data_IF_502964308997
#
_entry.id   IF_502964308997
#
_cell.length_a   1.000
_cell.length_b   1.000
_cell.length_c   1.000
_cell.angle_alpha   90.00
_cell.angle_beta   90.00
_cell.angle_gamma   90.00
#
_symmetry.space_group_name_H-M   'P 1'
#
loop_
_entity.id
_entity.type
_entity.pdbx_description
1 polymer ?
#
# COMPACT_ATOMS: atom_id res chain seq x y z
N UNK A 1 24.21 -18.68 16.92
CA UNK A 1 23.00 -19.11 16.32
C UNK A 1 22.81 -20.23 16.86
N UNK A 2 21.98 -21.12 16.98
CA UNK A 2 21.36 -22.62 17.33
C UNK A 2 21.86 -23.67 15.66
N UNK A 3 22.41 -24.48 16.52
CA UNK A 3 22.45 -25.40 15.02
C UNK A 3 21.36 -26.04 14.23
N UNK A 4 21.66 -25.82 13.23
CA UNK A 4 20.49 -26.75 12.87
C UNK A 4 19.14 -25.49 12.15
N UNK A 5 19.34 -24.20 12.30
CA UNK A 5 19.01 -23.40 11.47
C UNK A 5 18.69 -22.88 10.40
N UNK A 6 17.79 -23.06 10.01
CA UNK A 6 17.72 -22.68 7.72
C UNK A 6 17.18 -21.42 7.69
N UNK A 7 16.47 -21.07 8.49
CA UNK A 7 15.95 -19.86 8.15
C UNK A 7 15.87 -18.93 9.53
N UNK A 8 16.18 -17.42 9.65
CA UNK A 8 15.95 -16.48 11.22
C UNK A 8 15.02 -15.30 10.42
N UNK A 9 13.69 -15.41 10.78
CA UNK A 9 13.01 -14.50 11.31
C UNK A 9 13.19 -13.63 12.20
N UNK A 10 13.04 -12.13 11.76
CA UNK A 10 13.55 -11.19 12.49
C UNK A 10 12.42 -9.91 12.22
N UNK A 11 11.20 -9.84 13.41
CA UNK A 11 10.51 -8.88 13.15
C UNK A 11 10.71 -7.37 14.22
N UNK A 12 10.96 -6.33 13.62
CA UNK A 12 10.91 -5.14 14.39
C UNK A 12 12.52 -5.34 15.34
N UNK A 13 13.42 -5.67 14.59
CA UNK A 13 15.20 -5.61 15.15
C UNK A 13 15.17 -4.51 15.83
N UNK A 14 15.17 -4.15 16.97
CA UNK A 14 15.74 -2.90 17.36
C UNK A 14 16.85 -2.94 18.78
N UNK A 15 17.69 -1.88 18.52
CA UNK A 15 19.26 -1.94 19.14
C UNK A 15 20.01 -3.31 19.62
N UNK A 16 19.95 -4.11 18.25
CA UNK A 16 20.91 -5.39 18.41
C UNK A 16 21.51 -5.54 18.68
N UNK A 17 22.20 -5.70 19.92
CA UNK A 17 24.06 -6.25 20.65
C UNK A 17 24.61 -6.42 19.19
N UNK A 18 25.76 -5.89 18.97
CA UNK A 18 27.29 -6.54 18.01
C UNK A 18 27.42 -7.71 17.67
N UNK A 19 27.49 -8.42 19.25
CA UNK A 19 27.76 -9.63 19.26
C UNK A 19 26.32 -10.93 18.03
N UNK A 20 25.08 -9.98 18.60
CA UNK A 20 24.40 -10.52 17.60
C UNK A 20 24.11 -9.57 16.36
N UNK A 21 24.51 -8.83 15.90
CA UNK A 21 24.61 -8.81 14.18
C UNK A 21 25.64 -9.73 13.65
N UNK A 22 26.53 -9.68 14.85
CA UNK A 22 27.63 -10.52 14.20
C UNK A 22 27.35 -11.84 14.23
N UNK A 23 26.25 -12.58 15.23
CA UNK A 23 25.93 -13.45 14.75
C UNK A 23 24.65 -13.66 13.50
N UNK A 24 24.20 -12.74 13.16
CA UNK A 24 22.97 -12.89 11.96
C UNK A 24 23.83 -12.55 11.22
N UNK A 25 24.84 -11.85 10.36
CA UNK A 25 26.21 -12.08 9.93
C UNK A 25 26.83 -13.60 9.24
N UNK A 26 27.19 -13.94 10.20
CA UNK A 26 27.59 -14.98 10.17
C UNK A 26 26.74 -16.55 9.60
N UNK A 27 25.90 -15.98 10.23
CA UNK A 27 24.58 -16.91 9.77
C UNK A 27 24.16 -17.05 8.17
N UNK A 28 23.87 -15.74 7.82
CA UNK A 28 23.92 -15.66 6.83
C UNK A 28 24.76 -15.82 5.49
N UNK A 29 26.24 -15.58 5.83
CA UNK A 29 27.38 -16.07 4.98
C UNK A 29 27.36 -17.36 5.08
N UNK A 30 27.12 -17.67 6.15
CA UNK A 30 27.70 -19.78 6.04
C UNK A 30 26.04 -20.51 5.48
N UNK A 31 25.10 -19.57 4.39
CA UNK A 31 23.80 -20.03 3.68
C UNK A 31 22.91 -20.25 4.44
N UNK A 32 23.11 -19.74 5.48
CA UNK A 32 21.56 -19.28 6.54
C UNK A 32 20.74 -18.28 5.36
N UNK A 33 19.63 -18.55 6.07
CA UNK A 33 18.59 -17.32 5.11
C UNK A 33 17.98 -16.86 5.89
N UNK A 34 17.31 -15.23 5.94
CA UNK A 34 16.95 -14.35 6.74
C UNK A 34 16.06 -13.71 6.04
N UNK A 35 14.55 -13.80 7.40
CA UNK A 35 13.51 -12.70 6.69
C UNK A 35 13.67 -11.64 7.84
N UNK A 36 13.76 -10.47 7.19
CA UNK A 36 13.56 -9.17 8.04
C UNK A 36 12.52 -8.66 7.34
N UNK A 37 11.93 -7.81 8.41
CA UNK A 37 11.15 -6.95 8.60
C UNK A 37 11.54 -5.98 9.38
N UNK A 38 11.87 -4.63 9.27
CA UNK A 38 12.59 -3.42 9.15
C UNK A 38 11.29 -2.32 9.40
N UNK A 39 11.30 -1.35 10.42
CA UNK A 39 10.15 -0.25 10.08
C UNK A 39 10.47 1.09 10.31
N UNK A 40 10.60 2.18 9.67
CA UNK A 40 10.78 3.66 10.14
C UNK A 40 9.79 4.02 11.35
N UNK A 41 8.72 3.79 11.98
CA UNK A 41 7.35 4.03 12.70
C UNK A 41 6.57 3.07 12.61
N UNK A 42 6.80 1.98 13.60
CA UNK A 42 6.03 0.48 13.79
C UNK A 42 4.97 1.48 14.78
N UNK A 43 3.70 1.58 13.97
CA UNK A 43 2.85 1.79 14.63
C UNK A 43 2.00 0.93 15.56
N UNK A 44 1.99 -0.23 15.64
CA UNK A 44 1.82 -1.45 16.24
C UNK A 44 2.26 -1.77 17.69
N UNK A 45 3.52 -1.05 17.77
CA UNK A 45 4.50 -1.11 18.89
C UNK A 45 3.72 0.52 20.22
N UNK A 46 2.75 -0.20 20.60
CA UNK A 46 2.21 0.60 21.39
C UNK A 46 2.91 0.89 23.15
N UNK A 47 4.55 -0.16 23.11
CA UNK A 47 5.26 -0.03 24.14
C UNK A 47 4.36 -0.79 25.04
N UNK A 48 4.87 -1.10 26.30
CA UNK A 48 4.29 -1.60 27.47
C UNK A 48 3.54 -0.51 28.93
N UNK A 49 1.72 -0.61 28.51
CA UNK A 49 1.18 0.33 29.14
C UNK A 49 1.70 0.85 30.75
N UNK A 50 1.99 0.04 31.43
CA UNK A 50 2.64 -0.01 32.72
C UNK A 50 4.00 0.23 32.92
N UNK A 51 4.99 0.44 31.58
CA UNK A 51 6.39 1.17 31.51
C UNK A 51 6.16 2.29 30.46
N UNK A 52 6.20 3.58 31.11
CA UNK A 52 6.33 5.09 30.65
C UNK A 52 7.34 4.98 30.01
N UNK A 53 8.88 4.36 30.08
CA UNK A 53 9.94 4.28 29.14
C UNK A 53 9.28 3.56 28.00
N UNK A 54 9.03 2.43 27.95
CA UNK A 54 8.35 1.70 26.82
C UNK A 54 7.15 2.94 26.00
N UNK A 55 6.82 4.00 26.54
CA UNK A 55 5.48 4.31 25.90
C UNK A 55 6.16 5.53 25.34
N UNK A 56 7.42 5.83 26.03
CA UNK A 56 8.27 6.61 25.27
C UNK A 56 8.66 6.37 23.46
N UNK A 57 8.95 5.52 23.61
CA UNK A 57 9.71 4.48 22.83
C UNK A 57 8.99 3.83 21.90
N UNK A 58 7.14 3.75 21.97
CA UNK A 58 6.34 3.65 20.67
C UNK A 58 6.57 4.03 20.03
N UNK A 59 6.25 3.25 18.89
CA UNK A 59 6.40 3.62 17.26
C UNK A 59 7.46 3.81 16.94
N UNK A 60 8.70 3.68 17.47
CA UNK A 60 10.18 4.06 17.31
C UNK A 60 10.27 2.79 15.80
N UNK A 61 11.73 3.37 15.42
CA UNK A 61 11.69 2.82 14.21
C UNK A 61 12.86 1.50 14.35
N UNK A 62 12.71 0.38 13.76
CA UNK A 62 13.99 -0.86 13.98
C UNK A 62 14.99 -0.92 12.49
N UNK A 63 15.85 -1.23 12.04
CA UNK A 63 16.53 -1.20 10.91
C UNK A 63 17.55 -2.83 11.76
N UNK A 64 18.74 -3.42 10.62
CA UNK A 64 19.99 -4.04 10.94
C UNK A 64 21.17 -3.45 10.94
N UNK A 65 21.15 -2.14 11.36
CA UNK A 65 22.02 -1.56 11.28
C UNK A 65 23.17 -1.43 10.09
N UNK A 66 24.56 -1.95 10.64
CA UNK A 66 25.48 -1.70 9.05
C UNK A 66 25.42 -3.07 8.35
N UNK A 67 24.52 -4.35 8.73
CA UNK A 67 24.36 -5.06 7.71
C UNK A 67 23.43 -4.78 6.61
N UNK A 68 23.04 -3.82 6.49
CA UNK A 68 22.25 -3.44 5.04
C UNK A 68 23.11 -2.75 4.19
N UNK A 69 24.12 -2.19 4.86
CA UNK A 69 24.70 -1.24 4.46
C UNK A 69 25.98 -2.06 3.59
N UNK A 70 26.53 -3.06 4.34
CA UNK A 70 27.31 -4.11 4.04
C UNK A 70 26.26 -5.24 2.98
N UNK A 71 25.66 -5.50 3.05
CA UNK A 71 24.81 -6.16 1.40
C UNK A 71 24.53 -5.25 0.74
N UNK A 72 24.52 -4.01 0.53
CA UNK A 72 24.48 -2.92 -0.98
C UNK A 72 23.09 -2.49 -0.51
N UNK A 73 22.22 -2.11 0.15
CA UNK A 73 20.94 -1.86 0.67
C UNK A 73 21.12 -0.79 1.45
N UNK A 74 20.24 -0.12 1.41
CA UNK A 74 19.83 1.23 2.44
C UNK A 74 19.24 1.63 2.67
N UNK A 75 18.20 2.02 3.93
CA UNK A 75 17.22 2.10 4.38
C UNK A 75 17.16 3.24 5.56
N UNK A 76 16.52 4.35 5.29
CA UNK A 76 16.38 5.19 5.80
C UNK A 76 15.01 5.13 7.33
N UNK A 77 15.67 4.83 8.18
CA UNK A 77 14.78 4.73 9.35
C UNK A 77 13.78 6.11 10.29
N UNK A 78 14.46 7.18 9.26
CA UNK A 78 14.05 8.63 9.70
C UNK A 78 12.67 9.06 8.44
N UNK A 79 12.55 8.32 7.72
CA UNK A 79 11.21 8.25 6.49
C UNK A 79 10.45 7.39 6.21
N UNK A 80 9.21 7.51 6.03
CA UNK A 80 8.54 6.54 5.49
C UNK A 80 8.21 6.93 4.30
N UNK A 81 7.38 6.30 3.16
CA UNK A 81 6.41 6.83 2.19
C UNK A 81 5.39 6.87 2.00
N UNK A 82 4.91 7.61 1.56
CA UNK A 82 3.87 8.02 0.98
C UNK A 82 3.59 7.88 -0.59
N UNK A 83 2.18 7.62 -0.59
CA UNK A 83 1.85 7.12 -2.21
C UNK A 83 0.16 8.13 -2.20
N UNK A 84 -0.06 8.73 -3.41
CA UNK A 84 -1.10 9.29 -4.04
C UNK A 84 -2.27 8.37 -4.73
N UNK A 85 -1.37 7.35 -5.10
CA UNK A 85 -2.21 6.59 -6.16
C UNK A 85 -2.62 5.32 -5.43
N UNK A 86 -1.88 4.61 -4.35
CA UNK A 86 -1.84 3.05 -3.53
C UNK A 86 -2.15 3.78 -2.37
N UNK A 87 -2.38 5.12 -1.77
CA UNK A 87 -2.88 5.10 -0.39
C UNK A 87 -4.40 5.54 -0.47
N UNK A 88 -4.58 4.50 0.80
CA UNK A 88 -5.97 3.99 1.81
C UNK A 88 -7.25 5.18 1.67
N UNK A 89 -8.28 5.52 1.28
CA UNK A 89 -9.38 6.43 1.25
C UNK A 89 -10.48 6.07 2.12
N UNK A 90 -11.06 6.71 2.96
CA UNK A 90 -12.41 6.54 3.59
C UNK A 90 -13.01 7.89 3.57
N UNK A 91 -14.24 8.26 3.30
CA UNK A 91 -14.84 9.18 3.39
C UNK A 91 -14.63 10.59 3.07
N UNK A 92 -13.61 10.47 1.66
CA UNK A 92 -13.49 11.52 1.60
C UNK A 92 -12.31 12.49 1.32
N UNK A 93 -11.13 11.78 2.77
CA UNK A 93 -9.80 11.81 2.75
C UNK A 93 -9.16 10.97 2.48
N UNK A 94 -7.70 10.95 2.02
CA UNK A 94 -7.03 10.07 1.59
C UNK A 94 -5.73 9.87 2.52
N UNK A 95 -5.17 8.66 2.94
CA UNK A 95 -4.43 8.67 4.07
C UNK A 95 -3.17 8.38 2.58
N UNK A 96 -1.98 8.89 2.80
CA UNK A 96 -0.94 8.68 1.60
C UNK A 96 -0.26 7.48 2.23
N UNK A 97 0.20 7.54 3.73
CA UNK A 97 0.91 6.63 4.50
C UNK A 97 0.48 5.07 4.31
N UNK A 98 -0.97 5.27 4.07
CA UNK A 98 -1.25 3.66 4.56
C UNK A 98 -1.80 3.41 3.09
N UNK A 99 -0.88 2.11 2.77
CA UNK A 99 -0.90 1.54 1.45
C UNK A 99 -1.60 0.71 1.02
N UNK A 100 -2.46 0.32 0.12
CA UNK A 100 -2.96 -0.83 -0.50
C UNK A 100 -2.33 -0.78 -2.09
N UNK A 101 -1.09 -1.76 -1.98
CA UNK A 101 -0.40 -2.03 -3.11
C UNK A 101 -1.33 -3.14 -4.27
N UNK A 102 -1.95 -3.12 -5.26
CA UNK A 102 -1.94 -3.79 -5.83
C UNK A 102 -1.27 -4.89 -6.85
N UNK A 103 -1.63 -6.17 -7.37
CA UNK A 103 -0.80 -6.64 -8.72
C UNK A 103 -0.07 -5.75 -9.17
N UNK A 104 -0.38 -4.19 -9.70
CA UNK A 104 0.61 -3.46 -10.49
C UNK A 104 1.93 -3.53 -9.92
N UNK A 105 1.89 -3.29 -8.68
CA UNK A 105 3.23 -3.18 -7.85
C UNK A 105 3.88 -4.53 -7.38
N UNK A 106 3.85 -5.54 -7.42
CA UNK A 106 4.11 -7.10 -7.68
C UNK A 106 4.81 -6.92 -8.62
N UNK A 107 6.12 -7.76 -7.90
CA UNK A 107 6.87 -8.75 -8.98
C UNK A 107 6.24 -10.18 -9.37
N UNK A 108 6.39 -10.14 -10.45
CA UNK A 108 5.50 -11.60 -10.76
C UNK A 108 6.43 -12.32 -11.06
N UNK A 109 7.92 -12.12 -11.42
CA UNK A 109 8.77 -12.84 -11.71
C UNK A 109 9.44 -13.77 -10.39
N UNK A 110 9.11 -13.38 -8.90
CA UNK A 110 9.37 -13.67 -7.83
C UNK A 110 8.35 -14.75 -7.22
N UNK A 111 8.32 -15.83 -6.99
CA UNK A 111 7.72 -16.47 -6.15
C UNK A 111 7.01 -15.83 -4.87
N UNK A 112 7.56 -15.28 -4.75
CA UNK A 112 6.86 -14.74 -2.75
C UNK A 112 6.12 -13.62 -3.28
N UNK A 113 6.27 -12.71 -4.41
CA UNK A 113 5.12 -11.71 -4.54
C UNK A 113 4.10 -12.17 -5.97
N UNK A 114 4.36 -12.66 -6.65
CA UNK A 114 3.62 -13.44 -7.72
C UNK A 114 2.40 -14.13 -7.35
N UNK A 115 1.01 -13.90 -7.42
CA UNK A 115 -0.11 -13.93 -7.97
C UNK A 115 -0.84 -13.48 -7.05
N UNK A 116 0.06 -12.56 -6.11
CA UNK A 116 -1.03 -11.86 -4.95
C UNK A 116 -1.56 -10.60 -5.42
N UNK A 117 -2.29 -10.36 -4.90
CA UNK A 117 -3.80 -9.41 -5.60
C UNK A 117 -3.30 -7.96 -4.97
N UNK A 118 -3.38 -8.04 -3.48
CA UNK A 118 -3.59 -6.88 -2.59
C UNK A 118 -2.24 -7.18 -1.92
N UNK A 119 -1.47 -6.20 -1.63
CA UNK A 119 -0.67 -6.01 -0.17
C UNK A 119 -0.75 -5.14 0.41
N UNK A 120 -1.70 -4.67 1.87
CA UNK A 120 -1.28 -3.68 2.54
C UNK A 120 -0.19 -3.39 3.27
N UNK A 121 0.02 -1.64 3.51
CA UNK A 121 1.52 -1.21 4.33
C UNK A 121 1.04 0.29 5.54
N UNK A 122 1.62 0.18 6.59
CA UNK A 122 1.07 1.72 7.52
C UNK A 122 2.63 1.65 7.43
N UNK A 123 2.86 3.35 7.30
CA UNK A 123 3.69 3.85 8.13
C UNK A 123 5.39 3.11 6.79
N UNK A 124 5.24 2.48 6.23
CA UNK A 124 6.01 1.93 5.54
C UNK A 124 7.90 2.61 5.20
N UNK A 125 8.78 2.24 5.15
CA UNK A 125 10.23 2.72 4.64
C UNK A 125 10.00 2.16 3.30
N UNK A 126 11.00 2.00 2.36
CA UNK A 126 11.55 1.60 0.91
C UNK A 126 13.16 1.47 1.47
N UNK A 127 13.34 0.30 0.50
CA UNK A 127 14.88 -0.15 -0.05
C UNK A 127 15.17 0.26 -0.76
N UNK A 128 16.44 0.79 -1.31
CA UNK A 128 17.61 0.90 -2.44
C UNK A 128 18.42 0.42 -2.59
N UNK A 129 18.71 0.10 -3.58
CA UNK A 129 20.14 -0.73 -3.96
C UNK A 129 21.64 0.49 -4.18
N UNK A 130 22.45 -0.46 -3.13
CA UNK A 130 23.79 0.77 -3.44
C UNK A 130 24.45 0.77 -4.55
N UNK A 131 25.00 1.92 -5.16
CA UNK A 131 25.55 1.42 -6.56
C UNK A 131 27.02 0.68 -6.84
N UNK A 132 27.20 0.63 -5.56
CA UNK A 132 28.73 -0.13 -5.44
C UNK A 132 28.01 -1.66 -4.82
N UNK A 133 26.88 -2.24 -4.44
CA UNK A 133 26.57 -3.41 -4.27
C UNK A 133 27.17 -4.44 -5.13
N UNK A 134 27.48 -5.40 -4.25
CA UNK A 134 27.96 -7.14 -4.85
C UNK A 134 26.86 -8.16 -5.11
N UNK A 135 25.54 -7.99 -4.36
CA UNK A 135 24.13 -8.56 -4.34
C UNK A 135 23.65 -7.89 -5.22
N UNK A 136 22.58 -9.21 -5.65
CA UNK A 136 21.82 -8.90 -6.92
C UNK A 136 20.45 -8.52 -5.54
N UNK A 137 19.75 -7.02 -6.26
CA UNK A 137 18.72 -6.65 -5.61
C UNK A 137 17.52 -6.67 -6.44
N UNK A 138 16.82 -7.39 -5.40
CA UNK A 138 15.07 -7.24 -6.89
C UNK A 138 14.32 -7.00 -5.82
N UNK A 139 13.51 -5.83 -6.30
CA UNK A 139 12.51 -5.81 -5.95
C UNK A 139 10.79 -6.53 -6.01
N UNK A 140 10.28 -6.91 -4.85
CA UNK A 140 9.42 -7.61 -4.88
C UNK A 140 7.59 -7.11 -4.38
N UNK A 141 8.10 -6.16 -3.97
CA UNK A 141 6.78 -4.78 -3.80
C UNK A 141 7.03 -3.65 -3.96
N UNK A 142 6.49 -2.85 -5.22
CA UNK A 142 7.11 -1.34 -5.22
C UNK A 142 6.03 -0.34 -5.09
N UNK A 143 5.95 1.02 -4.55
CA UNK A 143 4.85 1.99 -5.12
C UNK A 143 4.54 2.38 -6.07
N UNK A 144 3.38 2.96 -6.36
CA UNK A 144 3.35 4.18 -7.14
C UNK A 144 4.74 5.19 -8.30
N UNK A 145 4.03 5.33 -8.86
CA UNK A 145 5.20 6.38 -9.50
C UNK A 145 4.81 7.82 -8.37
N UNK A 146 3.44 7.97 -8.22
CA UNK A 146 2.92 8.76 -7.37
C UNK A 146 3.46 8.55 -5.49
N UNK A 147 4.67 8.37 -5.77
CA UNK A 147 5.34 8.22 -4.40
C UNK A 147 6.24 9.32 -4.04
N UNK A 148 6.61 9.37 -2.85
CA UNK A 148 7.42 10.46 -2.42
C UNK A 148 7.59 9.80 -0.97
N UNK A 149 9.26 10.12 -0.49
CA UNK A 149 9.40 10.29 0.47
C UNK A 149 9.21 11.25 2.02
N UNK A 150 8.65 10.77 3.26
CA UNK A 150 8.05 11.99 4.20
C UNK A 150 8.55 11.87 5.43
N UNK A 151 8.73 13.05 5.87
CA UNK A 151 9.21 12.53 7.72
C UNK A 151 8.42 11.35 8.24
N UNK A 152 8.84 10.77 9.29
CA UNK A 152 7.86 9.80 10.14
C UNK A 152 7.51 10.82 11.09
N UNK A 153 8.16 12.16 11.16
CA UNK A 153 7.36 13.10 12.42
C UNK A 153 5.98 13.44 12.17
N UNK A 154 5.30 13.31 10.79
CA UNK A 154 3.86 14.26 9.98
C UNK A 154 3.61 13.08 10.52
N UNK A 155 3.86 11.90 10.52
CA UNK A 155 3.09 10.59 11.07
C UNK A 155 2.96 10.34 12.36
N UNK A 156 3.82 10.54 13.02
CA UNK A 156 3.79 10.56 14.63
C UNK A 156 2.74 11.62 15.26
N UNK A 157 2.82 12.69 14.86
CA UNK A 157 1.83 13.59 15.37
C UNK A 157 0.53 13.78 14.33
N UNK A 158 0.48 12.86 13.71
CA UNK A 158 -0.79 13.19 12.60
C UNK A 158 -2.13 13.21 13.33
N UNK A 159 -3.25 14.36 13.14
CA UNK A 159 -3.95 14.57 13.69
C UNK A 159 -5.47 14.35 12.57
N UNK A 160 -5.27 14.76 11.44
CA UNK A 160 -6.03 14.17 10.15
C UNK A 160 -4.73 13.99 9.19
N UNK A 161 -5.57 12.93 8.44
CA UNK A 161 -4.71 12.16 7.25
C UNK A 161 -4.80 13.34 5.97
N UNK A 162 -5.36 14.27 6.32
CA UNK A 162 -5.19 15.33 5.11
C UNK A 162 -3.97 16.13 5.26
N UNK A 163 -3.74 16.35 6.53
CA UNK A 163 -1.98 17.12 6.86
C UNK A 163 -1.01 16.35 5.79
N UNK A 164 -1.36 15.04 5.64
CA UNK A 164 0.24 14.29 4.93
C UNK A 164 0.26 15.10 3.30
N UNK A 165 -1.01 15.65 2.89
CA UNK A 165 -1.28 16.25 1.72
C UNK A 165 -0.50 17.39 1.14
N UNK A 166 -0.39 18.06 2.54
CA UNK A 166 0.37 19.34 2.52
C UNK A 166 1.66 19.35 2.00
N UNK A 167 2.10 20.01 0.62
CA UNK A 167 3.57 19.86 -0.07
C UNK A 167 4.32 18.55 -0.22
N UNK A 168 3.07 17.86 -0.08
CA UNK A 168 3.35 16.52 -0.70
C UNK A 168 3.40 16.67 -2.35
N UNK A 169 4.64 16.36 -2.51
CA UNK A 169 5.26 16.66 -3.99
C UNK A 169 5.48 14.35 -4.51
N UNK A 170 5.25 13.85 -5.25
CA UNK A 170 5.49 12.11 -5.78
C UNK A 170 6.61 13.06 -6.72
N UNK A 171 7.69 12.25 -6.48
CA UNK A 171 8.83 12.22 -7.32
C UNK A 171 9.28 11.38 -8.71
N UNK A 172 7.83 10.65 -9.00
CA UNK A 172 8.13 10.20 -10.58
C UNK A 172 9.07 8.87 -10.21
N UNK A 173 9.38 8.14 -9.10
CA UNK A 173 10.28 7.11 -9.16
C UNK A 173 9.21 5.95 -8.55
N UNK A 174 9.23 4.35 -8.31
CA UNK A 174 8.95 3.42 -7.79
C UNK A 174 10.42 3.22 -6.29
N UNK A 175 9.53 2.84 -5.42
CA UNK A 175 10.11 2.67 -4.16
C UNK A 175 9.88 1.40 -3.78
N UNK A 176 10.69 0.11 -4.05
CA UNK A 176 10.79 -0.97 -3.11
C UNK A 176 10.24 -1.04 -1.80
N UNK A 177 9.10 -1.78 -1.64
CA UNK A 177 8.58 -2.06 -0.11
C UNK A 177 9.09 -3.26 0.51
N UNK A 178 9.68 -3.88 -0.34
CA UNK A 178 10.12 -5.30 -0.20
C UNK A 178 11.18 -6.17 -0.79
N UNK A 179 12.15 -6.90 -0.42
CA UNK A 179 13.25 -6.49 -1.73
C UNK A 179 13.74 -8.20 -1.34
N UNK A 180 14.24 -8.71 -2.28
CA UNK A 180 15.62 -9.86 -2.05
C UNK A 180 16.44 -9.30 -2.57
N UNK A 181 17.62 -10.09 -2.03
CA UNK A 181 18.70 -10.09 -1.91
C UNK A 181 19.28 -11.10 -2.35
N UNK A 182 20.23 -11.61 -3.11
CA UNK A 182 20.85 -12.52 -3.27
C UNK A 182 22.44 -12.38 -3.82
N UNK A 183 22.98 -13.25 -3.85
CA UNK A 183 24.84 -13.29 -4.59
C UNK A 183 25.79 -13.07 -3.42
N UNK A 184 26.97 -12.63 -3.84
CA UNK A 184 27.94 -11.93 -3.35
C UNK A 184 27.81 -11.65 -2.19
N UNK A 185 28.61 -11.57 -1.20
CA UNK A 185 28.71 -11.02 0.33
C UNK A 185 30.05 -10.80 0.85
N UNK A 186 30.31 -9.64 1.50
CA UNK A 186 31.74 -10.26 2.38
C UNK A 186 31.28 -9.62 3.67
N UNK A 187 32.05 -10.54 4.54
CA UNK A 187 31.89 -9.91 6.30
C UNK A 187 32.02 -8.27 6.47
N UNK A 188 31.34 -7.97 6.93
CA UNK A 188 31.78 -6.24 7.56
C UNK A 188 32.02 -6.21 9.36
N UNK A 189 31.77 -7.32 9.66
CA UNK A 189 32.46 -6.98 10.96
C UNK A 189 33.75 -8.19 10.86
N UNK A 190 34.37 -7.53 12.57
CA UNK A 190 35.17 -8.59 12.73
C UNK A 190 34.97 -9.73 13.55
N UNK A 191 36.12 -10.33 13.65
CA UNK A 191 35.68 -11.31 14.32
C UNK A 191 35.88 -11.08 16.12
N UNK A 192 34.62 -11.71 16.78
CA UNK A 192 34.77 -11.38 18.32
C UNK A 192 36.16 -12.31 18.84
N UNK A 193 36.85 -11.46 20.02
CA UNK A 193 37.45 -12.53 20.56
C UNK A 193 37.36 -13.70 20.77
N UNK A 194 38.06 -15.32 20.17
CA UNK A 194 37.35 -16.35 20.67
C UNK A 194 36.72 -17.02 19.36
N UNK A 195 36.22 -16.23 18.23
CA UNK A 195 35.77 -16.61 17.21
C UNK A 195 36.33 -16.75 15.75
N UNK A 196 38.02 -16.27 15.67
CA UNK A 196 38.60 -16.00 14.62
C UNK A 196 38.61 -17.46 13.76
N UNK A 197 39.04 -18.69 14.20
CA UNK A 197 38.86 -19.73 13.28
C UNK A 197 37.30 -20.08 12.70
N UNK A 198 36.54 -19.47 13.04
CA UNK A 198 34.66 -19.72 13.05
C UNK A 198 34.47 -18.73 12.10
N UNK A 199 35.00 -17.08 11.85
CA UNK A 199 34.88 -16.45 10.87
C UNK A 199 34.97 -16.65 9.63
N UNK A 200 33.59 -16.44 8.79
CA UNK A 200 33.57 -16.38 7.41
C UNK A 200 33.96 -14.94 7.03
N UNK A 201 34.81 -14.66 6.25
CA UNK A 201 35.00 -13.55 5.24
C UNK A 201 34.24 -13.08 4.47
N UNK A 202 33.30 -14.03 3.58
CA UNK A 202 32.47 -13.93 2.81
C UNK A 202 31.34 -15.16 2.66
N UNK A 203 30.52 -14.76 2.01
CA UNK A 203 29.26 -16.04 1.37
C UNK A 203 30.47 -17.51 0.88
N UNK A 204 29.31 -18.13 1.07
CA UNK A 204 30.19 -19.38 0.10
C UNK A 204 29.42 -19.28 -1.26
N UNK A 205 29.77 -20.06 -2.07
CA UNK A 205 29.82 -20.31 -3.55
C UNK A 205 27.85 -19.79 -3.93
N UNK A 206 27.04 -20.17 -3.06
CA UNK A 206 25.89 -19.95 -3.20
C UNK A 206 24.79 -18.47 -3.20
N UNK A 207 26.25 -17.52 -1.99
CA UNK A 207 26.16 -16.12 -2.05
C UNK A 207 25.06 -16.04 -1.06
N UNK A 208 24.39 -15.18 -0.23
CA UNK A 208 23.31 -14.87 0.26
C UNK A 208 21.66 -15.23 -0.06
N UNK A 209 21.13 -14.97 0.73
CA UNK A 209 19.69 -14.89 0.14
C UNK A 209 18.78 -14.57 1.46
N UNK A 210 18.47 -13.17 1.34
CA UNK A 210 17.33 -12.17 2.54
C UNK A 210 16.71 -11.87 1.74
N UNK A 211 15.19 -11.71 2.62
CA UNK A 211 14.25 -11.16 1.99
C UNK A 211 13.98 -9.65 3.15
N UNK A 212 13.89 -8.80 2.74
CA UNK A 212 13.80 -7.31 3.35
C UNK A 212 12.22 -7.29 3.22
N UNK A 213 11.40 -6.32 4.70
CA UNK A 213 10.48 -5.85 4.36
C UNK A 213 10.18 -4.29 4.94
N UNK A 214 10.12 -3.49 4.12
CA UNK A 214 9.88 -1.84 5.32
C UNK A 214 9.24 -1.52 5.58
N UNK A 215 7.90 -2.65 6.53
CA UNK A 215 7.29 -2.78 7.16
C UNK A 215 7.07 -3.49 8.32
N UNK A 216 6.30 -3.57 9.69
CA UNK A 216 6.35 -4.53 10.14
C UNK A 216 4.73 -4.85 10.75
N UNK A 217 3.93 -3.66 10.58
CA UNK A 217 2.39 -3.08 10.75
C UNK A 217 1.38 -3.85 9.77
N UNK A 218 2.45 -4.46 8.98
CA UNK A 218 2.26 -5.24 7.53
C UNK A 218 1.42 -6.99 7.90
N UNK A 219 2.17 -7.04 9.28
CA UNK A 219 1.94 -8.22 9.81
C UNK A 219 0.42 -8.65 10.82
N UNK A 220 0.07 -6.75 10.81
CA UNK A 220 -0.51 -7.04 12.21
C UNK A 220 -2.12 -7.57 11.33
N UNK A 221 -3.51 -8.01 12.04
CA UNK A 221 -4.42 -8.20 11.84
C UNK A 221 -4.88 -7.26 10.94
N UNK A 222 -5.10 -5.98 11.79
CA UNK A 222 -6.09 -4.56 11.12
C UNK A 222 -5.66 -4.50 9.17
N UNK A 223 -4.28 -4.60 9.13
CA UNK A 223 -3.53 -4.24 7.44
C UNK A 223 -4.56 -5.66 6.76
N UNK A 224 -5.03 -6.43 6.85
CA UNK A 224 -5.41 -7.97 5.79
C UNK A 224 -6.37 -8.85 6.68
N UNK A 225 -7.03 -8.88 7.76
CA UNK A 225 -8.07 -9.40 8.51
C UNK A 225 -9.18 -8.78 8.77
N UNK A 226 -10.78 -9.08 8.21
CA UNK A 226 -11.48 -8.22 8.71
C UNK A 226 -12.39 -9.52 9.65
N UNK A 227 -12.87 -9.24 10.78
CA UNK A 227 -13.75 -10.27 11.32
C UNK A 227 -15.29 -9.44 11.89
N UNK A 228 -15.94 -10.35 11.57
CA UNK A 228 -17.47 -10.00 11.37
C UNK A 228 -18.09 -10.91 12.29
N UNK A 229 -18.94 -10.40 13.66
CA UNK A 229 -19.83 -11.11 14.51
C UNK A 229 -20.66 -11.97 13.81
N UNK A 230 -20.83 -13.36 13.65
CA UNK A 230 -22.05 -13.96 13.08
C UNK A 230 -22.64 -14.65 13.39
N UNK A 231 -24.23 -14.78 14.25
CA UNK A 231 -24.67 -15.44 15.16
C UNK A 231 -23.82 -15.83 16.77
N UNK A 232 -23.29 -14.94 17.28
CA UNK A 232 -22.46 -15.94 18.12
C UNK A 232 -21.12 -15.84 18.14
N UNK A 233 -20.64 -16.04 16.97
CA UNK A 233 -19.51 -16.41 16.40
C UNK A 233 -18.69 -15.58 15.86
N UNK A 234 -17.23 -15.32 15.69
CA UNK A 234 -16.41 -14.48 14.83
C UNK A 234 -16.43 -15.18 13.46
N UNK A 235 -16.65 -14.25 12.42
CA UNK A 235 -16.40 -14.63 10.89
C UNK A 235 -14.79 -14.04 10.50
N UNK A 236 -13.55 -15.12 10.71
CA UNK A 236 -12.52 -14.36 10.08
C UNK A 236 -12.42 -14.42 8.49
N UNK A 237 -12.18 -13.26 7.69
CA UNK A 237 -11.72 -13.38 6.18
C UNK A 237 -10.77 -12.64 6.26
N UNK A 238 -9.67 -12.83 5.26
CA UNK A 238 -8.69 -11.87 4.75
C UNK A 238 -9.16 -10.88 3.95
N UNK A 239 -9.14 -9.89 3.56
CA UNK A 239 -9.36 -8.72 2.42
C UNK A 239 -7.78 -8.16 1.80
N UNK A 240 -7.42 -8.89 2.34
CA UNK A 240 -5.73 -8.65 1.55
C UNK A 240 -4.62 -9.47 1.55
N UNK A 241 -3.38 -9.67 1.33
CA UNK A 241 -2.99 -11.31 0.98
C UNK A 241 -1.60 -10.78 1.84
N UNK A 242 -1.73 -10.15 2.67
CA UNK A 242 -0.48 -9.75 3.62
C UNK A 242 -0.07 -10.76 4.34
N UNK A 243 -1.32 -11.92 4.82
CA UNK A 243 -0.74 -13.47 5.43
C UNK A 243 -0.34 -14.31 4.17
N UNK A 244 -0.51 -14.37 3.55
CA UNK A 244 0.07 -14.83 1.94
C UNK A 244 2.00 -14.48 1.41
N UNK A 245 1.75 -13.16 1.92
CA UNK A 245 2.74 -13.05 1.31
C UNK A 245 3.93 -13.26 2.49
N UNK A 246 3.78 -13.40 3.49
CA UNK A 246 4.44 -13.49 4.72
C UNK A 246 4.51 -15.02 4.73
N UNK A 247 3.58 -16.03 4.49
CA UNK A 247 3.68 -17.30 4.52
C UNK A 247 4.32 -17.87 3.52
N UNK A 248 4.36 -17.07 1.92
CA UNK A 248 5.40 -17.43 0.95
C UNK A 248 6.55 -17.45 0.87
N UNK A 249 6.96 -16.16 1.87
CA UNK A 249 7.92 -15.60 1.62
C UNK A 249 8.99 -16.88 3.27
N UNK A 250 8.26 -17.01 4.32
CA UNK A 250 8.67 -18.50 5.08
C UNK A 250 8.63 -19.69 4.10
N UNK A 251 7.91 -20.20 3.39
CA UNK A 251 7.97 -21.83 2.52
C UNK A 251 9.05 -21.35 1.58
N UNK A 252 8.91 -20.40 0.60
CA UNK A 252 10.13 -20.03 -0.92
C UNK A 252 11.52 -20.16 0.59
N UNK A 253 11.68 -19.19 1.70
CA UNK A 253 13.49 -19.95 2.38
C UNK A 253 13.59 -20.90 3.03
N UNK A 254 12.71 -22.51 3.33
CA UNK A 254 12.31 -23.28 3.35
C UNK A 254 12.61 -24.01 2.27
N UNK A 255 12.52 -23.68 1.35
CA UNK A 255 12.60 -24.44 -0.33
C UNK A 255 11.26 -24.94 -1.05
N UNK A 256 10.26 -24.97 -0.35
CA UNK A 256 8.81 -25.28 -0.28
C UNK A 256 7.89 -24.76 -1.73
N UNK A 257 8.58 -24.52 -2.71
CA UNK A 257 8.19 -24.00 -3.68
C UNK A 257 6.83 -24.16 -4.43
N UNK A 258 6.32 -25.82 -3.97
CA UNK A 258 5.17 -26.02 -4.79
C UNK A 258 4.34 -25.33 -3.68
N UNK A 259 4.44 -25.64 -2.89
CA UNK A 259 3.04 -24.74 -2.21
C UNK A 259 2.63 -23.57 -1.87
N UNK A 260 3.72 -22.80 -2.97
CA UNK A 260 3.26 -21.23 -2.86
C UNK A 260 1.94 -21.51 -3.74
N UNK A 261 2.00 -22.37 -5.09
CA UNK A 261 1.48 -21.92 -6.09
C UNK A 261 0.15 -22.48 -6.46
N UNK A 262 -0.63 -23.46 -4.79
CA UNK A 262 -1.76 -23.51 -4.65
C UNK A 262 -2.26 -22.88 -3.51
N UNK A 263 -1.87 -21.88 -2.81
CA UNK A 263 -2.18 -20.76 -2.16
C UNK A 263 -2.68 -19.27 -2.52
N UNK A 264 -2.39 -19.00 -3.65
CA UNK A 264 -2.40 -17.79 -4.37
C UNK A 264 -3.54 -17.72 -4.83
N UNK A 265 -4.14 -18.95 -5.10
CA UNK A 265 -5.29 -18.76 -6.29
C UNK A 265 -7.10 -18.54 -5.52
N UNK A 266 -6.81 -17.98 -4.50
CA UNK A 266 -7.78 -17.91 -3.44
C UNK A 266 -8.69 -16.65 -3.00
N UNK A 267 -7.62 -15.87 -3.73
CA UNK A 267 -8.56 -14.14 -3.29
C UNK A 267 -8.62 -13.72 -4.57
N UNK A 268 -9.89 -12.75 -4.71
CA UNK A 268 -10.59 -12.46 -5.90
C UNK A 268 -10.78 -10.64 -5.71
N UNK A 269 -10.22 -10.10 -4.99
CA UNK A 269 -10.33 -8.91 -4.30
C UNK A 269 -9.49 -8.03 -5.52
N UNK A 270 -10.29 -8.04 -6.42
CA UNK A 270 -10.03 -6.81 -7.64
C UNK A 270 -9.63 -5.34 -7.29
N UNK A 271 -8.87 -4.43 -6.62
CA UNK A 271 -8.91 -2.84 -7.23
C UNK A 271 -9.27 -2.35 -8.65
N UNK A 272 -10.08 -1.38 -8.02
CA UNK A 272 -10.17 -0.58 -9.41
C UNK A 272 -9.43 0.15 -9.73
N UNK A 273 -7.86 -0.40 -9.90
CA UNK A 273 -7.02 0.52 -10.78
C UNK A 273 -7.69 1.74 -11.22
N UNK A 274 -8.41 1.93 -12.64
CA UNK A 274 -8.72 2.68 -13.97
C UNK A 274 -9.57 3.95 -13.05
N UNK A 275 -10.40 3.55 -12.11
CA UNK A 275 -10.96 4.66 -10.95
C UNK A 275 -10.12 5.11 -10.26
N UNK A 276 -8.94 4.48 -9.29
CA UNK A 276 -7.91 5.18 -8.77
C UNK A 276 -7.30 5.97 -9.61
N UNK A 277 -6.67 5.76 -11.35
CA UNK A 277 -6.09 6.66 -11.70
C UNK A 277 -6.85 7.72 -12.10
N UNK A 278 -8.26 7.59 -12.03
CA UNK A 278 -9.36 8.77 -12.66
C UNK A 278 -9.14 9.96 -11.54
N UNK A 279 -9.19 9.15 -9.95
CA UNK A 279 -9.51 9.97 -8.77
C UNK A 279 -8.09 11.14 -8.74
N UNK A 280 -7.11 10.25 -8.65
CA UNK A 280 -5.49 10.82 -8.40
C UNK A 280 -5.51 11.78 -9.27
N UNK A 281 -5.85 11.47 -11.34
CA UNK A 281 -6.48 13.01 -11.71
C UNK A 281 -7.35 13.99 -11.37
N UNK A 282 -8.30 13.63 -10.60
CA UNK A 282 -9.38 14.85 -10.66
C UNK A 282 -8.61 15.47 -9.18
N UNK A 283 -8.10 14.83 -8.49
CA UNK A 283 -7.27 14.71 -6.75
C UNK A 283 -6.04 16.30 -7.15
N UNK A 284 -5.71 16.11 -8.34
CA UNK A 284 -4.43 16.53 -8.73
C UNK A 284 -4.92 18.02 -9.28
N UNK A 285 -5.94 17.95 -10.11
CA UNK A 285 -6.64 19.52 -10.48
C UNK A 285 -7.67 20.00 -9.38
N UNK A 286 -8.34 19.39 -8.94
CA UNK A 286 -8.62 20.31 -7.72
C UNK A 286 -7.85 20.78 -6.55
N UNK A 287 -6.52 20.48 -6.06
CA UNK A 287 -5.68 20.39 -5.87
C UNK A 287 -4.80 22.18 -6.02
N UNK A 288 -4.61 22.16 -7.43
CA UNK A 288 -4.18 23.17 -7.96
C UNK A 288 -5.05 24.76 -7.35
N UNK A 289 -6.56 24.34 -7.44
CA UNK A 289 -7.60 25.19 -7.31
C UNK A 289 -7.24 25.76 -6.25
N UNK A 290 -7.85 24.87 -5.23
CA UNK A 290 -8.06 25.01 -3.76
C UNK A 290 -6.11 25.92 -3.25
N UNK A 291 -5.33 25.79 -3.68
CA UNK A 291 -4.13 25.91 -3.12
C UNK A 291 -4.26 27.63 -3.51
N UNK A 292 -4.18 27.69 -4.94
CA UNK A 292 -4.83 29.39 -5.50
C UNK A 292 -5.59 30.04 -4.36
N UNK A 293 -7.11 28.98 -4.00
CA UNK A 293 -8.47 29.89 -3.00
C UNK A 293 -7.51 30.29 -1.81
N UNK A 294 -6.71 29.79 -1.08
CA UNK A 294 -6.30 29.42 0.06
C UNK A 294 -5.42 30.68 0.46
N UNK A 295 -4.40 30.50 -0.98
CA UNK A 295 -3.69 31.73 -0.85
C UNK A 295 -4.10 33.35 -0.90
N UNK A 296 -5.08 33.60 -1.75
CA UNK A 296 -6.47 34.63 -1.97
C UNK A 296 -6.75 34.81 -0.31
N UNK A 297 -6.87 33.51 0.22
CA UNK A 297 -7.75 33.82 1.56
C UNK A 297 -7.10 34.53 2.35
N UNK A 298 -5.73 33.80 2.98
CA UNK A 298 -5.12 34.57 3.92
C UNK A 298 -4.19 35.60 3.54
N UNK A 299 -4.16 36.09 2.06
CA UNK A 299 -3.91 37.29 1.46
C UNK A 299 -4.87 38.23 1.95
N UNK A 300 -5.68 38.33 1.47
CA UNK A 300 -7.11 39.09 2.24
C UNK A 300 -7.84 38.51 3.31
N UNK A 301 -7.25 37.90 4.41
CA UNK A 301 -7.50 38.03 5.71
C UNK A 301 -6.20 38.92 5.91
N UNK A 302 -5.09 38.87 6.11
CA UNK A 302 -3.71 39.89 6.25
C UNK A 302 -4.27 41.24 5.81
N UNK A 303 -4.68 41.61 4.56
CA UNK A 303 -5.25 43.16 4.30
C UNK A 303 -6.32 43.30 5.03
N UNK A 304 -7.19 42.57 5.43
CA UNK A 304 -8.20 42.97 6.64
C UNK A 304 -7.67 43.25 7.67
N UNK A 305 -6.99 42.58 8.15
CA UNK A 305 -6.14 42.75 9.49
C UNK A 305 -5.17 43.85 9.81
N UNK A 306 -4.25 44.13 8.59
CA UNK A 306 -3.78 45.53 8.85
C UNK A 306 -4.18 46.76 8.69
N UNK A 307 -5.95 46.44 7.77
CA UNK A 307 -6.61 47.61 7.94
C UNK A 307 -7.34 47.94 9.05
N UNK A 308 -7.82 46.92 10.13
CA UNK A 308 -7.89 46.69 11.86
C UNK A 308 -6.61 47.20 12.70
N UNK A 309 -5.60 46.92 12.48
CA UNK A 309 -4.72 47.13 13.17
C UNK A 309 -4.26 48.77 12.78
N UNK A 310 -3.90 49.29 11.70
CA UNK A 310 -4.44 50.47 11.27
C UNK A 310 -5.18 52.02 12.38
N UNK A 311 -6.09 50.91 12.62
CA UNK A 311 -6.90 51.31 13.54
C UNK A 311 -6.51 51.26 15.21
N UNK A 312 -5.73 51.02 15.59
CA UNK A 312 -5.65 50.60 16.90
C UNK A 312 -4.09 52.04 17.33
N UNK A 313 -3.69 52.19 16.62
CA UNK A 313 -2.43 54.02 16.75
C UNK A 313 -2.73 55.32 16.75
N UNK A 314 -4.21 55.51 16.67
CA UNK A 314 -4.62 56.93 16.65
C UNK A 314 -5.44 57.54 16.97
N UNK A 315 -5.88 58.23 17.98
CA UNK A 315 -7.12 58.71 18.21
C UNK A 315 -8.35 59.06 17.63
N UNK A 316 -9.77 59.06 18.11
CA UNK A 316 -10.98 59.15 17.84
C UNK A 316 -11.09 59.38 16.36
N UNK A 317 -10.61 59.13 15.49
CA UNK A 317 -11.16 59.37 14.07
C UNK A 317 -12.13 58.55 13.50
N UNK A 318 -13.17 59.30 13.22
CA UNK A 318 -13.98 59.07 12.27
C UNK A 318 -13.83 57.87 10.91
N UNK A 319 -13.79 57.21 11.38
CA UNK A 319 -13.58 55.73 10.08
C UNK A 319 -14.10 56.70 8.56
N UNK A 320 -13.53 57.05 7.72
CA UNK A 320 -13.75 57.69 6.61
C UNK A 320 -14.93 56.79 5.76
N UNK A 321 -15.72 56.99 5.05
CA UNK A 321 -16.99 56.39 4.37
C UNK A 321 -16.16 55.42 3.11
N UNK A 322 -14.55 55.68 2.76
CA UNK A 322 -14.06 55.15 1.58
C UNK A 322 -13.37 53.98 2.39
N UNK A 323 -12.69 53.87 3.51
CA UNK A 323 -12.55 52.70 4.35
C UNK A 323 -13.36 51.87 4.87
N UNK A 324 -14.52 52.54 5.23
CA UNK A 324 -15.50 51.20 5.62
C UNK A 324 -16.26 50.87 3.95
N UNK A 325 -15.86 51.18 3.09
CA UNK A 325 -16.50 50.50 1.67
C UNK A 325 -15.31 49.58 1.59
N UNK A 326 -13.61 49.88 1.55
CA UNK A 326 -13.08 48.79 1.65
C UNK A 326 -13.10 47.57 2.40
N UNK A 327 -13.09 48.18 3.85
CA UNK A 327 -13.82 46.55 4.66
C UNK A 327 -14.53 45.76 4.43
N UNK A 328 -15.93 46.33 4.12
CA UNK A 328 -17.00 45.53 3.57
C UNK A 328 -16.27 44.81 2.39
N UNK A 329 -15.79 45.37 0.94
CA UNK A 329 -15.33 44.94 -0.14
C UNK A 329 -14.70 43.43 0.53
N UNK A 330 -13.29 43.73 1.27
CA UNK A 330 -12.51 42.51 1.72
C UNK A 330 -13.11 41.27 3.09
N UNK A 331 -14.44 42.09 3.36
CA UNK A 331 -15.44 40.90 4.04
C UNK A 331 -16.25 39.89 3.04
N UNK A 332 -16.13 40.86 1.73
CA UNK A 332 -17.41 39.51 1.01
C UNK A 332 -17.02 39.32 0.35
N UNK A 333 -15.32 39.84 -0.33
CA UNK A 333 -14.37 38.69 -0.80
C UNK A 333 -13.92 37.53 -0.13
N UNK A 334 -13.83 37.86 0.96
CA UNK A 334 -13.62 36.56 2.05
C UNK A 334 -15.01 35.38 2.03
N UNK A 335 -16.18 35.78 2.18
CA UNK A 335 -17.26 35.05 2.18
C UNK A 335 -17.26 34.14 1.06
N UNK A 336 -17.06 35.00 -0.74
CA UNK A 336 -16.95 34.77 -1.63
C UNK A 336 -15.93 33.36 -1.52
N UNK A 337 -14.74 33.70 -1.26
CA UNK A 337 -13.15 32.75 -1.17
C UNK A 337 -13.66 31.24 -0.92
N UNK A 338 -14.02 31.45 0.64
CA UNK A 338 -14.57 30.98 1.35
C UNK A 338 -16.10 29.63 1.16
N UNK A 339 -16.62 30.61 -0.12
CA UNK A 339 -17.85 29.68 -0.12
C UNK A 339 -17.28 29.08 -1.60
N UNK A 340 -16.66 29.41 -2.13
CA UNK A 340 -15.76 29.24 -3.56
C UNK A 340 -14.84 27.99 -2.94
N UNK A 341 -14.42 27.75 -2.14
CA UNK A 341 -13.63 26.50 -0.81
C UNK A 341 -14.76 25.38 -0.93
N UNK A 342 -15.35 25.59 -0.40
CA UNK A 342 -16.48 24.90 0.04
C UNK A 342 -16.94 24.31 -1.28
N UNK A 343 -17.17 24.86 -2.23
CA UNK A 343 -17.60 24.39 -3.44
C UNK A 343 -16.63 23.59 -4.62
N UNK A 344 -15.96 24.02 -4.46
CA UNK A 344 -14.26 23.12 -4.76
C UNK A 344 -14.35 21.72 -3.74
N UNK A 345 -14.40 21.61 -2.83
CA UNK A 345 -14.51 20.31 -2.01
C UNK A 345 -15.65 19.19 -2.17
N UNK A 346 -17.26 20.02 -2.41
CA UNK A 346 -17.95 19.52 -2.50
C UNK A 346 -18.34 19.31 -3.86
N UNK A 347 -17.79 19.67 -5.24
CA UNK A 347 -17.20 19.09 -6.36
C UNK A 347 -16.87 18.10 -6.50
N UNK A 348 -15.73 18.17 -5.61
CA UNK A 348 -14.76 17.03 -5.74
C UNK A 348 -14.98 15.45 -5.37
N UNK A 349 -16.13 15.78 -4.15
CA UNK A 349 -16.56 14.61 -3.65
C UNK A 349 -17.46 14.30 -4.35
N UNK A 350 -18.60 14.99 -5.45
CA UNK A 350 -19.24 14.24 -5.95
C UNK A 350 -18.70 13.97 -7.41
N UNK A 351 -18.22 14.08 -7.86
CA UNK A 351 -17.90 13.69 -9.19
C UNK A 351 -16.59 12.00 -8.61
N UNK A 352 -16.73 12.04 -7.59
CA UNK A 352 -15.97 10.63 -6.71
C UNK A 352 -16.86 9.75 -7.28
N UNK A 353 -18.28 10.06 -6.19
CA UNK A 353 -19.28 9.66 -5.86
C UNK A 353 -20.24 9.24 -6.76
N UNK A 354 -19.74 9.86 -8.35
CA UNK A 354 -20.67 9.43 -9.61
C UNK A 354 -20.10 8.55 -10.41
N UNK A 355 -18.76 8.89 -10.03
CA UNK A 355 -17.80 7.78 -10.88
C UNK A 355 -18.27 6.49 -10.18
N UNK A 356 -18.56 6.01 -8.64
CA UNK A 356 -18.54 5.01 -8.06
C UNK A 356 -20.31 4.30 -8.47
N UNK A 357 -20.99 5.18 -8.14
CA UNK A 357 -22.45 5.04 -8.68
C UNK A 357 -22.68 4.30 -10.05
N UNK A 358 -22.14 5.06 -11.24
CA UNK A 358 -21.82 4.95 -12.57
C UNK A 358 -21.28 3.28 -12.75
N UNK A 359 -20.31 3.11 -11.86
CA UNK A 359 -19.27 1.99 -12.55
C UNK A 359 -20.23 0.51 -11.53
N UNK A 360 -20.96 0.98 -10.31
CA UNK A 360 -21.81 0.03 -9.65
C UNK A 360 -23.10 -0.32 -10.26
N UNK A 361 -23.77 0.85 -10.87
CA UNK A 361 -25.05 0.38 -11.90
C UNK A 361 -24.74 -0.71 -12.94
N UNK A 362 -23.38 0.00 -13.62
CA UNK A 362 -22.99 -0.87 -14.92
C UNK A 362 -22.43 -2.48 -14.20
N UNK A 363 -21.99 -2.63 -13.38
CA UNK A 363 -21.41 -3.72 -12.82
C UNK A 363 -22.61 -4.23 -12.10
N UNK A 364 -23.77 -4.23 -11.42
CA UNK A 364 -24.89 -4.86 -11.03
C UNK A 364 -25.65 -4.74 -11.72
N UNK A 365 -26.28 -4.02 -12.70
CA UNK A 365 -27.52 -3.89 -13.55
C UNK A 365 -27.12 -4.68 -14.94
N UNK A 366 -26.03 -3.75 -15.36
CA UNK A 366 -26.16 -4.18 -16.88
C UNK A 366 -25.42 -5.45 -17.39
N UNK A 367 -24.62 -5.99 -16.53
CA UNK A 367 -23.79 -7.31 -16.79
C UNK A 367 -24.68 -8.19 -16.26
N UNK A 368 -25.34 -8.22 -15.47
CA UNK A 368 -26.34 -9.50 -15.21
C UNK A 368 -27.36 -9.21 -16.32
N UNK A 369 -27.95 -8.21 -17.15
CA UNK A 369 -28.81 -7.89 -18.13
C UNK A 369 -28.47 -8.54 -19.03
N UNK A 370 -27.79 -8.18 -19.68
CA UNK A 370 -27.11 -8.16 -21.08
C UNK A 370 -26.37 -10.72 -20.67
N UNK A 371 -26.29 -10.82 -19.43
CA UNK A 371 -25.79 -12.17 -19.64
C UNK A 371 -27.39 -13.03 -19.54
N UNK A 372 -28.36 -12.77 -18.98
CA UNK A 372 -29.92 -12.69 -18.98
C UNK A 372 -30.45 -12.54 -20.68
N UNK A 373 -29.85 -11.62 -21.07
CA UNK A 373 -30.60 -11.76 -22.42
C UNK A 373 -29.62 -12.96 -23.22
N UNK A 374 -28.31 -12.58 -23.23
CA UNK A 374 -28.05 -13.72 -24.27
C UNK A 374 -28.28 -15.18 -23.82
N UNK A 375 -28.48 -15.61 -22.30
CA UNK A 375 -29.28 -17.22 -21.80
C UNK A 375 -30.63 -17.07 -22.43
N UNK A 376 -31.65 -16.17 -22.84
CA UNK A 376 -32.51 -15.89 -23.65
C UNK A 376 -32.70 -16.02 -25.17
N UNK A 377 -31.49 -15.49 -25.61
CA UNK A 377 -31.79 -15.57 -27.21
C UNK A 377 -30.96 -17.34 -27.17
N UNK A 378 -29.96 -17.37 -26.77
CA UNK A 378 -29.25 -18.85 -26.59
C UNK A 378 -30.57 -20.08 -26.61
N UNK A 379 -31.76 -19.68 -25.63
CA UNK A 379 -32.72 -20.68 -25.45
C UNK A 379 -33.91 -20.56 -26.45
N UNK A 380 -34.15 -19.74 -26.52
CA UNK A 380 -34.87 -18.96 -27.67
C UNK A 380 -35.02 -20.16 -29.19
N UNK A 381 -33.19 -19.48 -29.39
CA UNK A 381 -32.61 -20.18 -30.75
C UNK A 381 -32.67 -22.16 -30.20
N UNK A 382 -32.36 -22.35 -29.16
CA UNK A 382 -32.09 -23.94 -29.03
C UNK A 382 -33.35 -24.47 -29.60
N UNK A 383 -34.85 -24.24 -28.43
CA UNK A 383 -36.15 -24.44 -28.69
C UNK A 383 -36.34 -24.18 -30.27
N UNK A 384 -36.12 -23.70 -31.06
CA UNK A 384 -36.54 -23.55 -32.49
C UNK A 384 -35.52 -24.73 -33.37
N UNK A 385 -34.27 -25.23 -32.98
CA UNK A 385 -33.66 -26.12 -33.20
C UNK A 385 -34.07 -27.39 -32.93
N UNK A 386 -35.02 -27.56 -31.60
CA UNK A 386 -35.71 -29.11 -31.10
C UNK A 386 -36.76 -28.79 -32.07
N UNK A 387 -37.87 -28.11 -32.40
CA UNK A 387 -38.61 -27.76 -32.93
C UNK A 387 -38.16 -28.64 -34.71
N UNK A 388 -37.58 -27.91 -35.17
CA UNK A 388 -37.18 -28.50 -36.67
C UNK A 388 -36.43 -29.78 -36.65
N UNK A 389 -36.31 -30.70 -35.50
CA UNK A 389 -35.50 -32.10 -36.19
C UNK A 389 -36.91 -32.45 -35.18
N UNK A 390 -37.99 -32.32 -34.58
CA UNK A 390 -39.17 -33.21 -34.05
C UNK A 390 -40.22 -32.86 -35.32
N UNK A 391 -40.53 -31.85 -36.26
CA UNK A 391 -40.74 -32.16 -37.41
C UNK A 391 -40.09 -32.94 -38.43
N UNK A 392 -39.57 -33.77 -38.69
CA UNK A 392 -38.87 -34.40 -39.81
C UNK A 392 -39.82 -35.79 -39.29
N UNK A 393 -40.62 -36.16 -40.34
CA UNK A 393 -41.62 -37.24 -40.74
C UNK A 393 -40.75 -38.49 -40.64
N UNK A 394 -41.77 -39.51 -39.02
CA UNK A 394 -40.45 -40.48 -39.64
C UNK A 394 -40.97 -41.69 -40.70
N UNK A 395 -39.51 -42.10 -41.55
CA UNK A 395 -40.01 -42.86 -41.99
C UNK A 395 -40.19 -44.21 -41.65
N UNK A 396 -41.75 -44.37 -41.79
CA UNK A 396 -41.85 -45.83 -41.52
C UNK A 396 -41.69 -47.04 -42.26
N UNK A 397 -40.55 -47.78 -41.78
CA UNK A 397 -39.90 -48.90 -42.43
C UNK A 397 -40.73 -49.72 -43.07
N UNK A 398 -40.98 -50.44 -43.81
CA UNK A 398 -42.20 -50.78 -44.70
C UNK A 398 -41.66 -52.67 -44.19
N UNK A 399 -42.63 -53.57 -43.88
CA UNK A 399 -42.49 -54.54 -43.35
C UNK A 399 -41.54 -55.49 -44.30
N UNK A 400 -40.49 -56.44 -44.16
CA UNK A 400 -39.87 -57.80 -44.75
C UNK A 400 -40.60 -58.28 -44.84
N UNK A 401 -41.47 -58.69 -46.02
CA UNK A 401 -42.23 -60.27 -46.54
C UNK A 401 -41.25 -61.18 -46.16
N UNK A 402 -41.45 -62.26 -45.27
CA UNK A 402 -41.09 -63.12 -44.68
C UNK A 402 -41.24 -64.81 -45.57
N UNK A 403 -40.86 -65.12 -46.67
CA UNK A 403 -41.07 -65.94 -47.57
C UNK A 403 -40.52 -66.97 -46.38
N UNK A 404 -41.10 -68.28 -46.31
CA UNK A 404 -41.31 -69.20 -45.62
C UNK A 404 -41.00 -70.68 -46.90
N UNK A 405 -40.63 -71.48 -46.67
CA UNK A 405 -40.48 -72.56 -47.52
C UNK A 405 -41.56 -73.10 -48.00
#
# INVERSE_FOLDING_TARGET
>A
MPEGLDVLLLVHPRDLDPSLLYGIEQFVLGGGRLIAFVDPFAEADRGDPNDPMAQMQAGSSSNLGSLLDAWGVRFDAARALGDLQYGVGSGGTRHIGILSVPADGMNESDIVSADLEVVNFSSAGWFEAAEDATTQFTALVQSSENAAPMDTSRLRFLSNPADLLDGFNPSGDRYALAARLAGPAAASMEAPEGYAERHLAAAGADGINVLLFADTDLLTDRMWVQRQPFFGQDIVSAFADNGTLAVNAVDNMLGNRDLISIRTRANSARPFVRVDELRVAAEKSYRATEERLQRELEETERRLSDLQTAKGEGELTIISDEQQEEIQRFMDRRLEIRRDLRQVQHDLQRDIDRLGTRLKVINIALVPAAVLLLALVYGLRRRRRQDLVQSRPRVVAAPQEVNAP
#
